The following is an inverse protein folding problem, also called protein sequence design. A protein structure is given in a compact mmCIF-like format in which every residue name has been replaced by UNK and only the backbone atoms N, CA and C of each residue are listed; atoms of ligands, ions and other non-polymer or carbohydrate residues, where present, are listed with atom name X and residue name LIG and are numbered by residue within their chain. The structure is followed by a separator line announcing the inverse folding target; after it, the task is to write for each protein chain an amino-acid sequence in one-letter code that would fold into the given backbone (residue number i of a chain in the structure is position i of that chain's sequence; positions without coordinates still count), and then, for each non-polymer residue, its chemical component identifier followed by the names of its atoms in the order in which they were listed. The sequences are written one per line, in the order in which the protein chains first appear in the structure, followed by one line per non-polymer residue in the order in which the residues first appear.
data_IF_059704728757
#
_entry.id   IF_059704728757
#
_cell.length_a   1.000
_cell.length_b   1.000
_cell.length_c   1.000
_cell.angle_alpha   90.00
_cell.angle_beta   90.00
_cell.angle_gamma   90.00
#
_symmetry.space_group_name_H-M   'P 1'
#
loop_
_entity.id
_entity.type
_entity.pdbx_description
1 polymer ?
#
# COMPACT_ATOMS: atom_id res chain seq x y z
N UNK A 1 20.59 -7.16 -3.31
CA UNK A 1 20.07 -7.77 -1.75
C UNK A 1 20.31 -6.46 -1.28
N UNK A 2 19.54 -5.70 -0.67
CA UNK A 2 19.60 -4.59 0.43
C UNK A 2 20.15 -4.48 1.42
N UNK A 3 21.47 -3.44 1.69
CA UNK A 3 21.44 -3.79 3.22
C UNK A 3 21.98 -2.23 3.62
N UNK A 4 22.05 -2.02 4.89
CA UNK A 4 22.08 -0.79 5.89
C UNK A 4 23.80 -0.35 5.81
N UNK A 5 24.03 0.57 5.93
CA UNK A 5 25.45 1.06 5.64
C UNK A 5 25.36 2.16 7.10
N UNK A 6 26.49 2.12 7.57
CA UNK A 6 27.02 3.43 8.40
C UNK A 6 28.10 4.26 7.72
N UNK A 7 27.04 5.58 7.36
CA UNK A 7 27.98 6.39 6.19
C UNK A 7 29.14 6.81 6.73
N UNK A 8 29.59 6.65 8.01
CA UNK A 8 31.23 7.31 8.54
C UNK A 8 32.18 6.09 8.06
N UNK A 9 31.93 5.03 7.89
CA UNK A 9 32.70 3.82 7.87
C UNK A 9 32.27 3.29 6.61
N UNK A 10 31.19 3.28 5.95
CA UNK A 10 31.24 2.89 4.43
C UNK A 10 30.95 1.10 4.81
N UNK A 11 30.58 0.47 5.98
CA UNK A 11 30.76 -0.70 6.30
C UNK A 11 28.98 -0.88 6.43
N UNK A 12 29.05 -2.09 6.14
CA UNK A 12 27.19 -2.80 6.53
C UNK A 12 27.04 -2.90 7.56
N UNK A 13 25.95 -2.58 8.51
CA UNK A 13 25.58 -3.09 9.82
C UNK A 13 25.60 -4.69 9.81
N UNK A 14 26.42 -5.39 10.51
CA UNK A 14 26.11 -6.74 10.68
C UNK A 14 24.87 -7.31 10.73
N UNK A 15 24.42 -7.05 12.02
CA UNK A 15 23.10 -7.60 12.62
C UNK A 15 22.07 -7.50 11.95
N UNK A 16 21.91 -6.49 11.08
CA UNK A 16 20.74 -6.25 10.21
C UNK A 16 20.93 -6.95 9.01
N UNK A 17 22.33 -7.10 8.59
CA UNK A 17 22.93 -7.73 7.52
C UNK A 17 22.00 -9.33 7.45
N UNK A 18 22.76 -9.80 8.58
CA UNK A 18 22.63 -11.38 9.20
C UNK A 18 20.76 -11.50 9.30
N UNK A 19 19.76 -11.01 10.01
CA UNK A 19 18.55 -11.00 10.18
C UNK A 19 18.20 -10.82 8.50
N UNK A 20 18.59 -9.50 7.76
CA UNK A 20 17.75 -10.34 6.05
C UNK A 20 18.26 -11.07 5.53
N UNK A 21 18.89 -11.64 5.62
CA UNK A 21 20.16 -12.93 4.73
C UNK A 21 19.56 -14.41 5.57
N UNK A 22 19.83 -14.61 6.64
CA UNK A 22 19.38 -15.36 7.38
C UNK A 22 18.06 -15.74 7.66
N UNK A 23 17.12 -15.27 8.35
CA UNK A 23 16.22 -14.87 8.87
C UNK A 23 14.52 -14.80 7.56
N UNK A 24 14.87 -13.04 6.67
CA UNK A 24 13.49 -12.62 6.17
C UNK A 24 13.38 -13.27 4.76
N UNK A 25 14.92 -13.06 4.09
CA UNK A 25 14.95 -14.00 3.29
C UNK A 25 15.16 -15.56 2.65
N UNK A 26 15.84 -16.24 3.88
CA UNK A 26 15.52 -17.69 3.67
C UNK A 26 13.78 -17.93 3.53
N UNK A 27 13.09 -16.90 4.81
CA UNK A 27 11.66 -16.96 4.19
C UNK A 27 10.96 -16.89 3.02
N UNK A 28 11.75 -16.30 2.01
CA UNK A 28 11.29 -16.20 0.59
C UNK A 28 10.12 -15.20 0.36
N UNK A 29 11.03 -13.77 1.58
CA UNK A 29 10.37 -12.32 1.65
C UNK A 29 10.87 -11.66 0.09
N UNK A 30 10.18 -10.80 -0.57
CA UNK A 30 10.54 -10.08 -1.73
C UNK A 30 11.05 -8.90 -1.43
N UNK A 31 12.47 -8.49 -2.23
CA UNK A 31 13.34 -7.71 -1.98
C UNK A 31 12.84 -6.29 -1.58
N UNK A 32 11.98 -5.75 -2.11
CA UNK A 32 11.01 -4.65 -1.82
C UNK A 32 10.89 -4.39 -0.42
N UNK A 33 10.03 -5.61 0.09
CA UNK A 33 9.93 -5.64 1.23
C UNK A 33 11.23 -6.24 2.32
N UNK A 34 12.07 -6.31 1.57
CA UNK A 34 13.38 -6.46 2.53
C UNK A 34 14.17 -4.83 2.60
N UNK A 35 14.07 -3.95 1.72
CA UNK A 35 14.40 -2.87 1.52
C UNK A 35 13.30 -2.07 2.74
N UNK A 36 12.16 -2.21 2.73
CA UNK A 36 11.33 -1.52 3.81
C UNK A 36 11.54 -2.21 5.42
N UNK A 37 11.77 -2.93 5.17
CA UNK A 37 12.41 -3.20 6.67
C UNK A 37 13.51 -2.55 6.88
N UNK A 38 14.37 -2.91 6.39
CA UNK A 38 16.27 -2.22 6.22
C UNK A 38 15.72 -0.91 6.53
N UNK A 39 14.59 -0.09 5.89
CA UNK A 39 13.97 1.26 6.37
C UNK A 39 13.70 1.07 7.37
N UNK A 40 12.96 0.62 7.99
CA UNK A 40 12.62 0.54 9.45
C UNK A 40 13.10 0.30 10.62
N UNK A 41 14.39 -0.85 10.31
CA UNK A 41 15.49 -0.83 11.18
C UNK A 41 16.77 0.36 11.35
N UNK A 42 16.63 0.86 10.03
CA UNK A 42 17.33 2.34 10.19
C UNK A 42 16.84 3.50 10.91
N UNK A 43 15.10 3.77 11.00
CA UNK A 43 14.88 4.19 12.87
C UNK A 43 15.11 3.98 13.90
N UNK A 44 15.58 2.59 14.23
CA UNK A 44 16.26 2.33 15.20
C UNK A 44 17.52 2.55 15.55
N UNK A 45 18.14 2.26 14.66
CA UNK A 45 19.50 2.50 14.44
C UNK A 45 19.59 4.48 15.11
N UNK A 46 19.01 5.19 13.73
CA UNK A 46 19.05 6.52 14.13
C UNK A 46 18.32 6.70 15.13
N UNK A 47 17.52 6.70 15.82
CA UNK A 47 16.77 6.94 17.41
C UNK A 47 18.05 6.21 18.41
N UNK A 48 18.96 5.14 18.22
CA UNK A 48 20.37 4.67 19.18
C UNK A 48 21.18 5.72 18.84
N UNK A 49 21.61 6.17 17.56
CA UNK A 49 22.50 7.36 17.67
C UNK A 49 22.29 8.53 18.35
N UNK A 50 20.98 8.77 18.31
CA UNK A 50 20.36 10.71 18.98
C UNK A 50 20.35 10.21 20.06
N UNK A 51 20.56 8.95 21.08
CA UNK A 51 20.42 8.87 22.30
C UNK A 51 21.80 8.32 22.97
N UNK A 52 22.49 7.88 22.20
CA UNK A 52 23.96 7.81 22.06
C UNK A 52 23.75 6.20 22.79
N UNK A 53 23.20 5.71 22.20
CA UNK A 53 22.93 3.97 22.76
C UNK A 53 22.77 2.99 21.37
N UNK A 54 24.02 2.47 21.52
CA UNK A 54 24.73 1.22 20.67
C UNK A 54 23.66 0.12 20.85
N UNK A 55 22.12 -0.71 20.23
CA UNK A 55 21.66 -1.32 19.94
C UNK A 55 22.54 -2.71 19.97
N UNK A 56 23.67 -2.94 19.81
CA UNK A 56 24.19 -3.83 19.30
C UNK A 56 24.94 -4.53 20.75
N UNK A 57 25.40 -3.75 21.32
CA UNK A 57 26.01 -3.32 22.35
C UNK A 57 25.49 -4.12 23.33
N UNK A 58 24.06 -3.20 23.48
CA UNK A 58 22.89 -3.66 24.66
C UNK A 58 22.28 -4.66 24.41
N UNK A 59 22.34 -5.47 23.14
CA UNK A 59 21.14 -6.43 23.49
C UNK A 59 22.37 -7.15 23.52
N UNK A 60 23.35 -7.85 23.26
CA UNK A 60 24.48 -8.51 23.63
C UNK A 60 24.93 -8.32 25.31
N UNK A 61 25.09 -7.19 25.81
CA UNK A 61 24.97 -6.77 27.29
C UNK A 61 23.22 -7.45 27.95
N UNK A 62 22.79 -7.92 27.33
CA UNK A 62 21.26 -7.98 28.35
C UNK A 62 20.73 -6.65 28.74
N UNK A 63 21.09 -5.58 28.79
CA UNK A 63 19.98 -4.40 28.59
C UNK A 63 19.19 -3.69 27.64
N UNK A 64 18.16 -4.72 27.99
CA UNK A 64 17.40 -3.90 26.12
C UNK A 64 16.55 -2.60 26.91
N UNK A 65 15.53 -2.33 25.78
CA UNK A 65 15.07 -0.89 26.34
C UNK A 65 13.87 -0.69 27.37
N UNK A 66 14.16 0.00 28.11
CA UNK A 66 13.47 0.48 29.52
C UNK A 66 12.33 0.84 28.61
N UNK A 67 11.45 1.20 30.06
CA UNK A 67 9.70 2.01 29.44
C UNK A 67 9.89 3.16 28.23
N UNK A 68 10.22 4.12 29.01
CA UNK A 68 10.68 5.50 28.70
C UNK A 68 11.15 5.23 26.97
N UNK A 69 12.27 4.33 26.70
CA UNK A 69 12.58 4.19 25.40
C UNK A 69 12.00 3.39 24.68
N UNK A 70 11.30 2.49 25.60
CA UNK A 70 10.14 2.03 24.44
C UNK A 70 9.03 3.29 23.86
N UNK A 71 8.44 3.64 25.02
CA UNK A 71 7.66 5.43 24.46
C UNK A 71 8.42 5.90 23.61
N UNK A 72 9.62 6.60 23.78
CA UNK A 72 10.11 7.46 22.69
C UNK A 72 10.07 6.94 21.68
N UNK A 73 10.96 5.22 21.36
CA UNK A 73 10.93 5.32 20.14
C UNK A 73 9.78 4.92 19.73
N UNK A 74 8.63 4.74 19.81
CA UNK A 74 7.62 4.39 19.39
C UNK A 74 6.88 5.66 18.76
N UNK A 75 7.11 6.86 19.92
CA UNK A 75 7.11 8.38 19.30
C UNK A 75 8.10 8.64 17.25
N UNK A 76 9.62 8.78 18.08
CA UNK A 76 10.44 8.65 17.04
C UNK A 76 10.02 7.74 16.02
N UNK A 77 9.08 6.85 15.93
CA UNK A 77 8.87 5.66 15.04
C UNK A 77 7.74 6.73 14.08
N UNK A 78 7.43 7.78 14.42
CA UNK A 78 6.07 8.40 14.04
C UNK A 78 6.55 9.45 13.51
N UNK A 79 7.49 9.65 12.99
CA UNK A 79 8.03 10.94 12.57
C UNK A 79 8.80 10.89 11.00
N UNK A 80 8.64 11.65 10.32
CA UNK A 80 8.75 11.62 9.12
C UNK A 80 10.83 11.56 8.48
N UNK A 81 11.61 10.96 7.95
CA UNK A 81 12.72 10.71 8.00
C UNK A 81 13.76 12.51 7.51
N UNK A 82 13.01 13.27 6.67
CA UNK A 82 12.92 14.66 7.00
C UNK A 82 13.42 15.68 7.57
N UNK A 83 12.49 15.06 9.28
CA UNK A 83 12.68 15.92 10.57
C UNK A 83 13.37 15.25 11.07
N UNK A 84 13.89 14.21 10.82
CA UNK A 84 15.16 13.46 11.72
C UNK A 84 16.24 13.62 11.20
N UNK A 85 16.53 14.04 10.18
CA UNK A 85 17.77 14.38 9.59
C UNK A 85 18.84 15.55 9.72
N UNK A 86 17.94 16.68 10.04
CA UNK A 86 18.35 17.85 10.82
C UNK A 86 18.80 17.61 11.99
N UNK A 87 18.22 16.86 12.95
CA UNK A 87 18.79 16.62 14.39
C UNK A 87 20.29 16.32 14.36
N UNK A 88 20.75 15.65 13.51
CA UNK A 88 21.75 14.83 13.49
C UNK A 88 23.24 16.18 12.55
N UNK A 89 22.55 16.91 11.89
CA UNK A 89 23.67 17.70 11.53
C UNK A 89 23.53 18.65 12.62
N UNK A 90 22.58 19.12 13.55
CA UNK A 90 22.39 19.85 14.69
C UNK A 90 23.75 19.64 16.11
N UNK A 91 24.11 18.02 16.22
CA UNK A 91 25.28 17.44 16.82
C UNK A 91 26.44 17.73 16.03
N UNK A 92 26.68 18.46 15.27
CA UNK A 92 28.10 18.38 14.19
C UNK A 92 28.46 19.40 14.08
N UNK A 93 29.82 20.33 14.96
CA UNK A 93 29.31 21.90 15.05
C UNK A 93 30.14 22.50 13.46
N UNK A 94 30.58 21.61 12.98
CA UNK A 94 31.37 22.20 11.64
C UNK A 94 30.69 22.75 10.20
N UNK A 95 28.91 22.27 10.19
CA UNK A 95 28.36 22.15 8.95
C UNK A 95 27.83 23.43 9.21
N UNK A 96 28.22 24.46 7.63
CA UNK A 96 27.90 25.74 7.26
C UNK A 96 25.81 25.46 6.94
N UNK A 97 25.20 26.55 7.87
CA UNK A 97 23.64 26.19 7.31
C UNK A 97 23.33 26.88 6.17
N UNK A 98 22.83 26.33 5.27
CA UNK A 98 22.29 26.71 3.49
C UNK A 98 20.96 26.96 4.50
N UNK A 99 20.55 28.05 4.52
CA UNK A 99 19.16 27.87 4.87
C UNK A 99 17.98 27.47 4.24
N UNK A 100 17.82 26.61 5.52
CA UNK A 100 16.53 25.64 4.67
C UNK A 100 15.14 26.89 5.35
N UNK A 101 14.46 27.09 4.13
CA UNK A 101 13.28 28.24 4.49
C UNK A 101 12.31 27.24 5.41
N UNK A 102 12.15 27.57 6.47
CA UNK A 102 10.73 26.90 7.49
C UNK A 102 9.96 26.01 7.23
N UNK A 103 10.25 24.63 6.63
CA UNK A 103 9.15 23.66 6.53
C UNK A 103 8.29 23.60 7.95
N UNK A 104 6.92 23.54 7.77
CA UNK A 104 6.20 23.28 8.75
C UNK A 104 5.95 22.47 9.22
N UNK A 105 5.92 22.04 10.99
CA UNK A 105 6.24 20.53 11.21
C UNK A 105 4.67 19.63 10.68
N UNK A 106 5.03 19.07 9.35
CA UNK A 106 3.68 18.44 8.76
C UNK A 106 3.93 16.91 9.34
N UNK A 107 2.64 17.01 10.27
CA UNK A 107 2.43 15.68 10.58
C UNK A 107 2.82 14.64 11.28
N UNK A 108 2.71 14.05 11.69
CA UNK A 108 2.57 12.24 12.36
C UNK A 108 2.67 11.67 10.95
N UNK A 109 3.40 10.53 10.99
CA UNK A 109 3.15 9.42 9.75
C UNK A 109 1.54 8.23 9.91
N UNK A 110 1.25 8.08 9.00
CA UNK A 110 -0.03 7.53 9.06
C UNK A 110 0.41 5.97 10.11
N UNK A 111 -0.76 6.06 11.03
CA UNK A 111 -0.65 4.56 11.94
C UNK A 111 -0.29 3.60 11.62
N UNK A 112 -0.57 3.12 10.49
CA UNK A 112 -0.46 1.73 10.00
C UNK A 112 1.37 2.16 9.58
N UNK A 113 1.93 2.68 9.03
CA UNK A 113 3.33 2.53 8.55
C UNK A 113 4.26 2.47 9.81
N UNK A 114 3.88 3.42 11.25
CA UNK A 114 4.27 3.98 12.47
C UNK A 114 4.11 2.21 13.17
N UNK A 115 3.00 1.39 13.08
CA UNK A 115 2.83 -0.17 13.27
C UNK A 115 3.52 -0.84 12.56
N UNK A 116 4.11 -0.93 11.46
CA UNK A 116 4.86 -1.61 10.64
C UNK A 116 6.26 -1.51 11.00
N UNK A 117 6.87 -0.28 11.11
CA UNK A 117 8.40 0.18 11.72
C UNK A 117 8.53 -0.62 12.93
N UNK A 118 7.49 -0.04 14.08
CA UNK A 118 7.43 -1.05 15.45
C UNK A 118 7.77 -2.86 14.95
N UNK A 119 6.38 -3.15 14.32
CA UNK A 119 6.40 -4.76 14.45
C UNK A 119 7.93 -4.87 13.76
N UNK A 120 8.80 -4.79 12.86
CA UNK A 120 9.58 -4.94 12.43
C UNK A 120 10.88 -4.94 13.04
N UNK A 121 11.10 -3.39 14.00
CA UNK A 121 11.82 -3.65 15.10
C UNK A 121 12.12 -4.98 16.05
N UNK A 122 10.74 -4.54 16.48
CA UNK A 122 10.52 -5.83 17.33
C UNK A 122 10.75 -7.11 16.97
N UNK A 123 10.70 -7.88 15.54
CA UNK A 123 10.97 -8.79 15.14
C UNK A 123 12.14 -9.03 14.88
N UNK A 124 13.20 -7.99 15.05
CA UNK A 124 14.86 -8.00 14.63
C UNK A 124 15.28 -8.05 16.65
N UNK A 125 14.78 -6.96 17.01
CA UNK A 125 15.02 -7.44 18.51
C UNK A 125 15.18 -8.71 18.71
N UNK A 126 13.49 -8.85 18.81
CA UNK A 126 13.90 -10.96 18.95
C UNK A 126 14.88 -12.15 18.30
N UNK A 127 15.09 -11.76 16.97
CA UNK A 127 15.87 -12.65 15.98
C UNK A 127 17.40 -12.30 16.58
N UNK A 128 17.95 -11.23 16.62
CA UNK A 128 19.28 -10.93 17.07
C UNK A 128 19.65 -11.24 18.99
N UNK A 129 18.66 -11.04 19.74
CA UNK A 129 18.58 -11.10 20.55
C UNK A 129 18.89 -12.44 21.04
N UNK A 130 17.88 -13.54 20.39
CA UNK A 130 17.99 -15.49 20.15
C UNK A 130 19.39 -15.75 19.80
N UNK A 131 20.30 -15.27 19.14
CA UNK A 131 21.41 -15.61 18.42
C UNK A 131 22.03 -15.40 19.90
N UNK A 132 22.38 -14.61 20.88
CA UNK A 132 23.19 -14.48 21.87
C UNK A 132 22.32 -15.41 22.71
N UNK A 133 21.19 -15.39 23.15
CA UNK A 133 20.70 -16.69 24.25
C UNK A 133 20.51 -18.05 23.98
N UNK A 134 21.37 -18.32 22.75
CA UNK A 134 21.60 -19.50 22.68
C UNK A 134 23.17 -20.07 22.66
N UNK A 135 23.52 -18.70 22.84
CA UNK A 135 25.59 -18.86 23.01
C UNK A 135 24.69 -19.26 24.87
N UNK A 136 23.91 -18.56 25.50
CA UNK A 136 23.96 -18.33 27.05
C UNK A 136 23.72 -19.76 27.65
N UNK A 137 23.31 -20.99 26.69
CA UNK A 137 22.79 -22.19 26.93
C UNK A 137 23.58 -23.07 27.82
N UNK A 138 24.86 -22.97 28.07
CA UNK A 138 25.97 -23.63 28.75
C UNK A 138 25.47 -22.77 30.23
N UNK A 139 25.13 -21.49 30.62
CA UNK A 139 24.78 -20.92 31.78
C UNK A 139 23.37 -20.74 31.90
N UNK A 140 22.85 -21.89 32.70
CA UNK A 140 21.23 -21.82 32.85
C UNK A 140 20.51 -20.14 33.54
N UNK A 141 21.54 -19.54 34.86
CA UNK A 141 21.02 -18.68 35.34
C UNK A 141 21.54 -17.56 34.63
N UNK A 142 22.19 -17.42 34.10
CA UNK A 142 22.21 -15.98 32.91
C UNK A 142 21.62 -16.30 31.95
N UNK A 143 20.92 -17.16 31.29
CA UNK A 143 20.35 -17.59 30.42
C UNK A 143 18.70 -16.87 31.12
N UNK A 144 18.14 -17.56 32.03
CA UNK A 144 16.84 -17.09 32.48
C UNK A 144 16.81 -15.77 32.57
N UNK A 145 17.85 -15.18 33.48
CA UNK A 145 17.78 -13.72 33.80
C UNK A 145 17.66 -12.82 31.89
N UNK A 146 18.75 -13.37 31.31
CA UNK A 146 18.57 -12.65 30.28
C UNK A 146 17.13 -13.11 29.40
N UNK A 147 16.66 -14.04 29.20
CA UNK A 147 15.61 -14.53 28.96
C UNK A 147 14.55 -13.40 29.51
N UNK A 148 14.36 -13.47 30.88
CA UNK A 148 13.31 -12.97 31.59
C UNK A 148 13.19 -11.41 31.27
N UNK A 149 14.37 -10.30 30.88
CA UNK A 149 14.69 -9.07 30.36
C UNK A 149 14.26 -8.97 29.11
N UNK A 150 14.61 -9.44 27.89
CA UNK A 150 13.75 -9.91 26.95
C UNK A 150 12.85 -10.48 26.26
N UNK A 151 11.77 -10.59 26.94
CA UNK A 151 10.31 -11.23 27.14
C UNK A 151 9.92 -10.08 27.53
N UNK A 152 10.20 -9.46 28.27
CA UNK A 152 9.44 -8.43 28.88
C UNK A 152 9.35 -6.61 28.27
N UNK A 153 10.84 -7.01 27.41
CA UNK A 153 11.25 -6.02 26.73
C UNK A 153 9.91 -6.01 25.10
N UNK A 154 10.13 -7.50 24.65
CA UNK A 154 9.27 -7.81 23.55
C UNK A 154 7.74 -7.50 24.06
N UNK A 155 7.22 -7.76 25.10
CA UNK A 155 5.79 -7.78 24.79
C UNK A 155 5.27 -6.42 25.24
N UNK A 156 5.74 -5.49 25.75
CA UNK A 156 5.44 -4.52 25.75
C UNK A 156 5.69 -3.48 24.83
N UNK A 157 6.87 -3.94 23.67
CA UNK A 157 6.71 -3.06 22.40
C UNK A 157 5.55 -4.10 21.57
N UNK A 158 4.90 -5.43 21.89
CA UNK A 158 3.76 -5.72 21.55
C UNK A 158 2.76 -5.13 21.94
N UNK A 159 2.30 -5.08 22.90
CA UNK A 159 1.05 -4.28 23.48
C UNK A 159 1.50 -2.67 23.15
N UNK A 160 2.20 -1.92 22.49
CA UNK A 160 2.29 -0.69 21.65
C UNK A 160 1.93 -0.67 20.66
N UNK A 161 2.29 -2.01 19.52
CA UNK A 161 2.25 -2.68 18.41
C UNK A 161 0.44 -2.68 18.11
N UNK A 162 -0.11 -3.73 19.06
CA UNK A 162 -1.94 -3.82 19.49
C UNK A 162 -2.09 -2.56 19.64
N UNK A 163 -1.79 -1.09 20.72
CA UNK A 163 -2.37 -0.28 20.76
C UNK A 163 -2.57 0.64 19.28
N UNK A 164 -1.76 0.48 18.47
CA UNK A 164 -1.56 1.50 18.03
C UNK A 164 -2.76 0.67 16.81
N UNK A 165 -3.97 1.80 16.67
CA UNK A 165 -5.04 1.41 15.54
C UNK A 165 -4.59 1.13 14.70
N UNK A 166 -5.05 0.12 14.17
CA UNK A 166 -4.87 -0.25 12.63
C UNK A 166 -6.03 0.78 12.13
N UNK A 167 -5.71 1.00 10.99
CA UNK A 167 -7.14 1.66 10.36
C UNK A 167 -8.02 0.75 10.38
N UNK A 168 -9.27 1.10 10.76
CA UNK A 168 -10.79 0.06 11.08
C UNK A 168 -11.36 -0.25 9.90
N UNK A 169 -11.32 -1.46 9.41
CA UNK A 169 -11.65 -1.80 8.32
C UNK A 169 -13.20 -1.54 7.83
N UNK A 170 -14.22 -0.89 9.19
CA UNK A 170 -15.29 -1.18 9.18
C UNK A 170 -15.76 0.47 9.01
N UNK A 171 -14.98 1.23 9.23
CA UNK A 171 -15.32 3.33 8.97
C UNK A 171 -15.64 3.79 7.73
N UNK A 172 -16.98 4.27 8.14
CA UNK A 172 -17.58 5.04 7.00
C UNK A 172 -16.76 6.01 5.81
N UNK A 173 -16.39 5.80 5.23
CA UNK A 173 -16.02 6.70 4.16
C UNK A 173 -14.62 5.99 3.66
N UNK A 174 -14.51 4.40 3.14
CA UNK A 174 -13.53 3.63 3.01
C UNK A 174 -13.43 3.95 1.12
N UNK A 175 -12.15 4.32 1.08
CA UNK A 175 -11.66 4.34 -0.98
C UNK A 175 -13.10 3.35 -1.42
N UNK A 176 -13.77 3.60 -2.36
CA UNK A 176 -14.71 3.42 -3.36
C UNK A 176 -13.63 3.79 -4.88
N UNK A 177 -14.04 2.37 -5.29
CA UNK A 177 -13.35 3.01 -7.02
C UNK A 177 -13.92 4.47 -7.45
N UNK A 178 -13.42 4.50 -8.54
CA UNK A 178 -14.16 5.49 -9.50
C UNK A 178 -15.35 5.31 -9.80
N UNK A 179 -15.79 6.40 -10.03
CA UNK A 179 -17.76 6.20 -10.24
C UNK A 179 -17.44 5.85 -12.64
N UNK A 180 -18.75 5.04 -12.49
CA UNK A 180 -18.35 4.44 -14.04
C UNK A 180 -18.40 5.73 -14.85
N UNK A 181 -19.22 6.67 -15.26
CA UNK A 181 -18.66 7.77 -16.06
C UNK A 181 -17.34 8.12 -15.80
N UNK A 182 -16.99 8.60 -14.73
CA UNK A 182 -15.36 8.78 -14.49
C UNK A 182 -14.47 7.88 -15.70
N UNK A 183 -14.27 6.83 -15.11
CA UNK A 183 -13.68 5.64 -15.88
C UNK A 183 -14.16 5.15 -17.37
N UNK A 184 -15.46 6.20 -17.86
CA UNK A 184 -15.57 5.55 -19.20
C UNK A 184 -15.21 7.35 -19.96
N UNK A 185 -15.12 8.19 -19.02
CA UNK A 185 -14.48 10.00 -19.77
C UNK A 185 -13.19 9.80 -19.87
N UNK A 186 -12.27 8.86 -18.73
CA UNK A 186 -10.91 8.79 -18.67
C UNK A 186 -10.26 7.85 -20.15
N UNK A 187 -10.96 6.35 -20.29
CA UNK A 187 -10.62 6.11 -21.17
C UNK A 187 -11.12 6.80 -22.95
N UNK A 188 -12.11 7.58 -22.65
CA UNK A 188 -12.43 8.09 -23.91
C UNK A 188 -11.37 9.28 -24.45
N UNK A 189 -10.79 10.33 -23.55
CA UNK A 189 -9.90 10.99 -23.71
C UNK A 189 -8.57 10.65 -23.99
N UNK A 190 -8.03 9.45 -23.57
CA UNK A 190 -7.17 9.14 -23.35
C UNK A 190 -6.44 8.36 -24.64
N UNK A 191 -7.86 8.16 -25.50
CA UNK A 191 -7.57 7.67 -26.92
C UNK A 191 -6.44 8.38 -28.14
N UNK A 192 -6.07 7.42 -28.51
CA UNK A 192 -4.95 7.73 -29.36
C UNK A 192 -5.13 9.05 -30.42
N UNK A 193 -6.69 9.21 -30.74
CA UNK A 193 -6.86 10.26 -31.99
C UNK A 193 -7.66 11.45 -31.05
N UNK A 194 -7.59 11.56 -29.82
CA UNK A 194 -8.79 12.14 -29.21
C UNK A 194 -8.01 13.86 -29.14
N UNK A 195 -8.98 14.89 -29.56
CA UNK A 195 -8.05 16.27 -29.65
C UNK A 195 -7.98 16.66 -28.19
N UNK A 196 -8.50 16.41 -27.00
CA UNK A 196 -7.55 16.26 -26.02
C UNK A 196 -6.94 15.71 -25.27
N UNK A 197 -6.48 14.91 -25.98
CA UNK A 197 -5.39 14.07 -24.95
C UNK A 197 -4.28 14.90 -24.66
N UNK A 198 -3.68 14.49 -23.33
CA UNK A 198 -2.83 15.21 -23.15
C UNK A 198 -1.54 15.07 -23.41
N UNK A 199 -1.26 14.30 -23.94
CA UNK A 199 0.42 13.60 -24.12
C UNK A 199 0.42 13.93 -25.81
N UNK A 200 2.00 13.81 -26.23
CA UNK A 200 2.05 13.77 -27.56
C UNK A 200 1.85 12.30 -28.51
N UNK A 201 1.96 12.51 -29.33
CA UNK A 201 1.40 11.56 -30.24
C UNK A 201 2.40 10.49 -30.57
N UNK A 202 3.39 10.60 -30.58
CA UNK A 202 4.68 9.26 -29.64
C UNK A 202 4.03 8.86 -29.27
N UNK A 203 3.73 9.16 -28.03
CA UNK A 203 2.97 8.38 -26.79
C UNK A 203 1.93 8.43 -26.49
N UNK A 204 0.93 8.80 -27.56
CA UNK A 204 -0.33 8.59 -26.86
C UNK A 204 -1.15 7.03 -26.97
N UNK A 205 -0.31 6.32 -27.97
CA UNK A 205 -1.13 4.44 -28.15
C UNK A 205 -0.18 3.44 -26.64
N UNK A 206 1.01 3.81 -26.97
CA UNK A 206 1.39 2.95 -25.21
C UNK A 206 0.61 3.58 -24.04
N UNK A 207 0.53 4.95 -23.65
CA UNK A 207 -0.25 5.30 -22.23
C UNK A 207 -1.70 5.01 -22.73
N UNK A 208 -2.73 4.81 -23.62
CA UNK A 208 -3.61 4.47 -23.77
C UNK A 208 -3.87 2.93 -23.41
N UNK A 209 -3.31 2.33 -24.14
CA UNK A 209 -2.71 0.53 -23.82
C UNK A 209 -2.39 0.05 -22.06
N UNK A 210 -1.22 1.09 -21.95
CA UNK A 210 -1.33 0.93 -20.08
C UNK A 210 -2.38 1.20 -18.92
N UNK A 211 -3.43 2.59 -19.56
CA UNK A 211 -4.33 2.55 -18.77
C UNK A 211 -5.66 1.69 -18.81
N UNK A 212 -5.70 1.24 -20.15
CA UNK A 212 -6.67 0.09 -20.98
C UNK A 212 -6.55 -1.13 -20.40
N UNK A 213 -5.01 -1.91 -20.49
CA UNK A 213 -4.83 -3.06 -19.57
C UNK A 213 -5.55 -2.77 -18.06
N UNK A 214 -5.20 -1.47 -17.36
CA UNK A 214 -5.13 -1.37 -15.92
C UNK A 214 -6.77 -1.30 -15.67
N UNK A 215 -7.59 -0.83 -16.39
CA UNK A 215 -8.78 -0.68 -16.11
C UNK A 215 -9.84 -1.43 -16.55
N UNK A 216 -8.99 -2.56 -17.65
CA UNK A 216 -9.90 -4.10 -18.29
C UNK A 216 -9.43 -5.20 -17.49
N UNK A 217 -8.55 -5.48 -17.11
CA UNK A 217 -7.72 -6.58 -15.99
C UNK A 217 -7.81 -6.45 -14.71
N UNK A 218 -7.95 -5.11 -14.20
CA UNK A 218 -7.78 -4.66 -12.66
C UNK A 218 -6.38 -5.22 -12.32
N UNK A 219 -5.07 -5.20 -13.08
CA UNK A 219 -4.24 -5.85 -12.53
C UNK A 219 -3.54 -4.78 -12.28
N UNK A 220 -2.71 -4.91 -10.72
CA UNK A 220 -1.80 -4.16 -10.50
C UNK A 220 -0.41 -3.53 -11.14
N UNK A 221 -0.45 -2.08 -11.08
CA UNK A 221 1.09 -1.37 -11.95
C UNK A 221 1.98 -2.41 -12.39
N UNK A 222 2.26 -3.43 -11.04
CA UNK A 222 3.46 -3.93 -11.02
C UNK A 222 3.50 -5.52 -12.03
N UNK A 223 2.10 -6.19 -11.98
CA UNK A 223 2.22 -7.33 -12.95
C UNK A 223 1.99 -6.47 -14.42
N UNK A 224 1.52 -5.53 -14.65
CA UNK A 224 1.39 -4.40 -16.23
C UNK A 224 3.04 -4.65 -16.85
N UNK A 225 3.71 -4.37 -16.00
CA UNK A 225 5.15 -3.94 -15.94
C UNK A 225 6.15 -4.81 -15.80
N UNK A 226 5.43 -6.18 -15.46
CA UNK A 226 6.05 -7.57 -15.75
C UNK A 226 5.75 -8.45 -16.38
N UNK A 227 4.55 -7.61 -17.44
CA UNK A 227 4.01 -8.29 -19.07
C UNK A 227 5.10 -8.71 -19.74
N UNK A 228 5.46 -9.56 -20.52
CA UNK A 228 6.51 -9.78 -22.02
C UNK A 228 5.19 -9.98 -22.89
N UNK A 229 6.01 -9.70 -23.41
CA UNK A 229 4.90 -9.95 -25.33
C UNK A 229 4.29 -11.32 -25.82
N UNK A 230 5.92 -11.98 -25.37
CA UNK A 230 5.16 -13.60 -25.12
C UNK A 230 4.37 -14.41 -24.18
N UNK A 231 3.85 -13.36 -23.10
CA UNK A 231 2.59 -13.50 -22.53
C UNK A 231 0.56 -13.36 -22.93
N UNK A 232 1.50 -13.10 -23.97
CA UNK A 232 0.12 -13.38 -24.70
C UNK A 232 -0.47 -14.13 -25.92
N UNK A 233 -1.39 -14.55 -26.08
CA UNK A 233 -1.96 -15.40 -26.92
C UNK A 233 -3.04 -14.78 -27.62
N UNK A 234 -2.56 -14.34 -29.21
CA UNK A 234 -3.79 -13.28 -30.16
C UNK A 234 -4.66 -13.78 -30.68
N UNK A 235 -5.59 -14.73 -30.16
CA UNK A 235 -5.98 -15.97 -31.18
C UNK A 235 -8.12 -15.36 -31.35
N UNK A 236 -7.73 -13.69 -31.70
CA UNK A 236 -8.96 -13.12 -32.36
C UNK A 236 -9.95 -13.40 -30.89
N UNK A 237 -10.89 -13.67 -30.64
CA UNK A 237 -11.70 -13.85 -29.93
C UNK A 237 -12.05 -14.87 -28.81
N UNK A 238 -10.69 -15.56 -28.49
CA UNK A 238 -10.11 -16.15 -27.33
C UNK A 238 -8.87 -15.32 -26.99
N UNK A 239 -8.38 -14.62 -27.12
CA UNK A 239 -7.36 -14.16 -26.82
C UNK A 239 -7.30 -14.08 -25.17
N UNK A 240 -5.65 -14.22 -24.88
CA UNK A 240 -5.70 -14.41 -23.31
C UNK A 240 -4.36 -13.92 -23.07
N UNK A 241 -3.89 -13.25 -21.80
CA UNK A 241 -3.03 -13.36 -21.08
C UNK A 241 -2.74 -14.04 -20.30
N UNK A 242 -1.78 -14.14 -19.86
CA UNK A 242 -0.67 -15.05 -18.69
C UNK A 242 0.00 -13.81 -18.01
N UNK A 243 -0.65 -13.94 -16.69
CA UNK A 243 0.04 -13.25 -15.60
C UNK A 243 1.08 -13.66 -14.75
N UNK A 244 1.95 -13.70 -15.08
CA UNK A 244 3.33 -14.69 -13.95
C UNK A 244 3.92 -14.06 -12.90
N UNK A 245 4.52 -15.07 -11.95
CA UNK A 245 5.10 -14.04 -11.14
C UNK A 245 6.61 -14.32 -11.18
N UNK A 246 7.58 -13.52 -11.25
CA UNK A 246 8.63 -13.47 -11.81
C UNK A 246 9.66 -12.94 -10.52
N UNK A 247 9.85 -13.49 -9.47
CA UNK A 247 11.03 -12.91 -8.98
C UNK A 247 11.91 -13.09 -9.45
N UNK A 248 13.26 -11.80 -8.85
CA UNK A 248 14.19 -11.84 -9.27
C UNK A 248 14.51 -12.29 -10.88
N UNK A 249 13.41 -11.89 -11.90
CA UNK A 249 13.72 -12.08 -13.18
C UNK A 249 15.04 -11.18 -13.92
N UNK A 250 15.80 -12.44 -14.55
CA UNK A 250 17.44 -12.04 -14.68
C UNK A 250 17.30 -11.08 -16.19
N UNK A 251 16.48 -11.16 -16.78
CA UNK A 251 15.65 -9.91 -18.11
C UNK A 251 15.23 -8.76 -17.56
N UNK A 252 15.52 -8.62 -16.36
CA UNK A 252 14.89 -7.33 -15.84
C UNK A 252 15.94 -6.56 -15.18
N UNK A 253 16.73 -5.74 -16.51
CA UNK A 253 17.25 -4.52 -16.36
C UNK A 253 17.24 -3.11 -15.03
N UNK A 254 16.52 -3.38 -14.54
CA UNK A 254 15.59 -2.29 -13.73
C UNK A 254 15.92 -1.91 -12.52
N UNK A 255 16.74 -1.26 -11.53
CA UNK A 255 17.02 -0.94 -10.45
C UNK A 255 16.14 -1.73 -9.48
N UNK A 256 14.55 -0.90 -9.75
CA UNK A 256 13.27 -0.73 -9.11
C UNK A 256 12.56 -1.88 -10.00
N UNK A 257 12.74 -3.38 -9.56
CA UNK A 257 12.19 -4.34 -10.58
C UNK A 257 10.46 -4.46 -9.79
N UNK A 258 9.26 -4.45 -10.66
CA UNK A 258 8.42 -4.93 -10.18
C UNK A 258 7.91 -5.92 -9.82
N UNK A 259 7.14 -5.93 -8.61
CA UNK A 259 7.06 -7.03 -7.80
C UNK A 259 6.15 -7.64 -8.14
N UNK A 260 5.09 -8.41 -8.69
CA UNK A 260 4.29 -9.44 -8.76
C UNK A 260 3.65 -10.03 -7.08
N UNK A 261 2.80 -9.22 -6.29
CA UNK A 261 2.36 -9.75 -4.96
C UNK A 261 1.47 -11.01 -5.14
N UNK A 262 0.88 -11.16 -6.39
CA UNK A 262 -0.27 -12.18 -6.79
C UNK A 262 0.26 -13.23 -7.15
N UNK A 263 -1.24 -14.20 -7.29
CA UNK A 263 -0.87 -15.38 -7.83
C UNK A 263 -0.75 -15.38 -9.46
N UNK A 264 -0.05 -16.25 -9.94
CA UNK A 264 -0.20 -16.55 -12.11
C UNK A 264 -1.53 -16.72 -12.23
N UNK A 265 -2.27 -16.40 -13.47
CA UNK A 265 -3.53 -16.51 -13.59
C UNK A 265 -3.47 -16.17 -15.22
N UNK A 266 -4.27 -16.98 -15.97
CA UNK A 266 -4.61 -16.52 -17.31
C UNK A 266 -5.97 -15.80 -16.95
N UNK A 267 -5.99 -14.66 -17.99
CA UNK A 267 -7.20 -12.94 -18.00
C UNK A 267 -7.25 -13.43 -19.08
N UNK A 268 -8.70 -13.20 -19.76
CA UNK A 268 -9.41 -13.74 -21.17
C UNK A 268 -9.31 -11.94 -21.71
N UNK A 269 -8.74 -11.29 -23.18
CA UNK A 269 -8.79 -10.04 -23.24
C UNK A 269 -10.12 -9.70 -24.33
N UNK A 270 -10.43 -8.60 -24.29
CA UNK A 270 -11.16 -7.83 -25.45
C UNK A 270 -10.49 -8.10 -26.50
N UNK A 271 -11.66 -8.18 -27.83
CA UNK A 271 -10.72 -7.91 -29.16
C UNK A 271 -10.26 -7.21 -29.46
N UNK A 272 -10.57 -5.67 -28.98
CA UNK A 272 -10.04 -4.26 -29.36
C UNK A 272 -8.92 -4.38 -28.51
N UNK A 273 -8.95 -5.02 -27.48
CA UNK A 273 -8.09 -4.74 -26.43
C UNK A 273 -6.59 -5.85 -27.04
N UNK A 274 -6.64 -7.14 -27.83
CA UNK A 274 -5.85 -7.72 -28.45
C UNK A 274 -5.27 -6.76 -29.20
N UNK A 275 -6.09 -6.68 -30.63
CA UNK A 275 -5.53 -5.54 -31.62
C UNK A 275 -4.88 -4.39 -31.33
N UNK A 276 -5.23 -3.92 -29.74
CA UNK A 276 -4.39 -2.60 -29.80
C UNK A 276 -3.19 -3.22 -29.17
N UNK A 277 -2.85 -4.29 -28.21
CA UNK A 277 -1.79 -5.19 -28.10
C UNK A 277 -0.68 -5.37 -29.14
N UNK A 278 -1.90 -6.21 -30.34
CA UNK A 278 -0.75 -6.42 -31.72
C UNK A 278 -0.56 -4.95 -31.96
N UNK A 279 -1.17 -3.99 -32.60
CA UNK A 279 -0.97 -2.48 -32.97
C UNK A 279 0.45 -2.42 -32.52
N UNK A 280 0.84 -2.26 -31.13
CA UNK A 280 1.87 -1.44 -30.38
C UNK A 280 2.78 -2.28 -30.51
N UNK A 281 2.92 -3.40 -30.24
CA UNK A 281 3.64 -4.86 -30.37
C UNK A 281 4.97 -4.38 -32.19
N UNK A 282 3.55 -4.56 -33.00
CA UNK A 282 4.00 -4.75 -34.26
C UNK A 282 4.03 -3.33 -35.40
N UNK A 283 3.85 -2.00 -34.95
CA UNK A 283 3.52 -1.10 -35.86
C UNK A 283 4.53 -0.08 -35.14
N UNK A 284 4.81 -0.18 -33.66
CA UNK A 284 5.43 1.05 -32.88
C UNK A 284 6.25 0.10 -32.04
N UNK A 285 6.35 -0.71 -30.94
CA UNK A 285 7.31 -1.12 -30.35
C UNK A 285 8.26 -1.87 -31.11
N UNK A 286 8.34 -2.50 -32.03
CA UNK A 286 9.36 -3.29 -32.91
C UNK A 286 10.18 -1.91 -33.81
N UNK A 287 9.65 -0.42 -33.76
CA UNK A 287 10.68 0.67 -34.19
C UNK A 287 11.84 0.95 -33.10
N UNK A 288 11.49 0.64 -31.73
CA UNK A 288 12.73 0.85 -30.67
C UNK A 288 13.61 -0.20 -30.62
N UNK A 289 15.20 0.34 -30.51
CA UNK A 289 15.75 0.09 -31.12
C UNK A 289 16.52 -0.90 -29.48
N UNK A 290 15.93 -0.79 -28.37
CA UNK A 290 16.49 -1.31 -27.09
C UNK A 290 14.83 -2.65 -26.75
N UNK A 291 13.62 -2.35 -27.60
CA UNK A 291 12.79 -3.21 -27.67
C UNK A 291 12.64 -4.44 -28.02
N UNK A 292 13.50 -4.55 -29.32
CA UNK A 292 13.45 -5.61 -30.08
C UNK A 292 14.27 -6.91 -28.99
N UNK A 293 15.47 -6.71 -28.09
CA UNK A 293 16.21 -7.24 -27.02
C UNK A 293 15.85 -7.38 -25.99
N UNK A 294 14.47 -6.99 -25.64
CA UNK A 294 13.35 -6.99 -24.47
C UNK A 294 12.67 -7.58 -24.55
N UNK A 295 12.18 -8.45 -23.55
CA UNK A 295 10.80 -9.23 -23.47
C UNK A 295 10.05 -8.51 -22.60
N UNK A 296 9.82 -7.56 -22.71
CA UNK A 296 8.65 -6.73 -21.50
C UNK A 296 7.82 -6.16 -22.91
N UNK A 297 6.41 -6.32 -22.62
CA UNK A 297 5.54 -5.46 -23.34
C UNK A 297 5.70 -3.90 -23.25
N UNK A 298 5.72 -3.29 -21.80
CA UNK A 298 5.53 -1.95 -21.99
C UNK A 298 7.14 -1.62 -21.77
N UNK A 299 7.57 -0.37 -22.71
CA UNK A 299 8.43 0.38 -22.75
C UNK A 299 8.57 1.79 -23.05
N UNK A 300 9.84 2.35 -22.65
CA UNK A 300 10.19 4.24 -22.69
C UNK A 300 10.02 4.15 -24.24
N UNK A 301 9.97 5.32 -24.63
CA UNK A 301 10.31 6.08 -25.67
C UNK A 301 11.04 6.84 -26.00
N UNK A 302 12.15 7.32 -26.90
CA UNK A 302 12.26 6.86 -28.04
C UNK A 302 13.11 5.15 -28.13
N UNK A 303 13.42 5.46 -27.15
CA UNK A 303 14.39 4.48 -26.77
C UNK A 303 14.41 2.70 -26.66
N UNK A 304 13.10 2.40 -26.04
CA UNK A 304 12.62 1.00 -26.04
C UNK A 304 13.30 0.15 -24.54
N UNK A 305 13.64 1.17 -23.63
CA UNK A 305 13.57 0.38 -22.23
C UNK A 305 12.40 -0.27 -21.51
N UNK A 306 13.16 -0.79 -20.62
CA UNK A 306 11.59 -1.66 -19.83
C UNK A 306 11.48 -0.48 -19.00
N UNK A 307 9.75 -0.14 -18.92
CA UNK A 307 9.39 1.24 -18.56
C UNK A 307 9.38 1.27 -17.24
N UNK A 308 9.27 2.11 -16.46
CA UNK A 308 9.87 2.04 -14.43
C UNK A 308 8.31 2.32 -14.10
N UNK A 309 8.10 1.73 -12.31
CA UNK A 309 6.69 2.32 -11.77
C UNK A 309 6.77 3.33 -11.43
N UNK A 310 7.72 4.09 -11.85
CA UNK A 310 7.60 5.75 -11.06
C UNK A 310 6.97 6.55 -12.90
N UNK A 311 7.23 5.96 -13.78
CA UNK A 311 6.77 6.52 -15.19
C UNK A 311 5.58 6.35 -15.59
N UNK A 312 4.76 4.80 -14.71
CA UNK A 312 3.25 4.67 -14.73
C UNK A 312 2.63 5.54 -13.84
N UNK A 313 3.47 6.14 -12.60
CA UNK A 313 2.98 7.26 -11.78
C UNK A 313 2.85 8.86 -12.50
N UNK A 314 4.12 9.21 -13.58
CA UNK A 314 3.69 10.58 -14.08
C UNK A 314 2.93 10.32 -15.12
N UNK A 315 2.45 9.27 -15.83
CA UNK A 315 1.31 9.41 -16.79
C UNK A 315 -0.34 9.72 -15.97
N UNK A 316 -0.14 8.80 -14.79
CA UNK A 316 -1.41 9.24 -14.20
C UNK A 316 -1.53 10.56 -13.31
N UNK A 317 -0.28 11.58 -13.55
CA UNK A 317 0.30 12.33 -12.70
C UNK A 317 -0.16 13.77 -13.61
N UNK A 318 0.21 13.26 -14.98
CA UNK A 318 -0.04 13.89 -16.18
C UNK A 318 -1.29 13.88 -16.73
N UNK A 319 -2.33 12.74 -16.71
CA UNK A 319 -3.24 12.90 -16.82
C UNK A 319 -4.42 14.15 -15.79
N UNK A 320 -4.16 13.97 -14.68
CA UNK A 320 -5.27 14.74 -13.40
C UNK A 320 -4.77 15.91 -13.19
N UNK A 321 -3.31 16.46 -13.79
CA UNK A 321 -3.36 17.85 -13.94
C UNK A 321 -3.52 18.66 -15.18
N UNK A 322 -3.76 17.99 -16.22
CA UNK A 322 -3.81 18.66 -17.98
C UNK A 322 -5.62 17.87 -18.22
N UNK A 323 -6.30 17.62 -17.83
CA UNK A 323 -7.72 16.77 -18.10
C UNK A 323 -8.96 17.13 -16.80
N UNK A 324 -8.88 18.57 -17.44
CA UNK A 324 -10.13 19.14 -16.27
C UNK A 324 -11.39 17.91 -15.56
N UNK A 325 -11.65 17.92 -14.67
CA UNK A 325 -12.73 17.25 -14.12
C UNK A 325 -12.25 15.40 -14.03
N UNK A 326 -10.97 15.26 -13.67
CA UNK A 326 -10.60 13.26 -13.11
C UNK A 326 -10.52 14.19 -11.46
N UNK A 327 -10.47 13.30 -10.91
CA UNK A 327 -10.20 12.66 -9.78
C UNK A 327 -8.55 13.41 -9.04
N UNK A 328 -8.45 14.23 -7.98
CA UNK A 328 -6.67 14.41 -7.94
C UNK A 328 -6.12 12.76 -7.51
N UNK A 329 -7.07 12.06 -6.82
CA UNK A 329 -6.61 10.46 -6.44
C UNK A 329 -6.35 9.59 -7.51
N UNK A 330 -7.02 10.08 -8.88
CA UNK A 330 -6.51 8.82 -9.87
C UNK A 330 -5.16 8.51 -10.12
N UNK A 331 -5.68 6.91 -10.09
CA UNK A 331 -4.38 6.01 -10.25
C UNK A 331 -4.57 4.88 -10.66
N UNK A 332 -3.45 4.23 -10.64
CA UNK A 332 -3.38 2.79 -10.49
C UNK A 332 -4.13 1.79 -10.05
N UNK A 333 -4.12 2.20 -8.85
CA UNK A 333 -5.05 1.37 -7.68
C UNK A 333 -5.98 1.76 -7.85
N UNK A 334 -6.85 3.25 -7.79
CA UNK A 334 -8.11 3.71 -7.84
C UNK A 334 -8.78 2.79 -9.15
N UNK A 335 -8.47 2.61 -10.64
CA UNK A 335 -8.56 1.85 -11.08
C UNK A 335 -9.33 0.16 -11.10
N UNK A 336 -7.92 -0.54 -10.20
CA UNK A 336 -7.89 -1.67 -9.79
C UNK A 336 -9.28 -2.06 -8.50
N UNK A 337 -9.35 -0.75 -7.77
CA UNK A 337 -10.81 -0.76 -7.01
C UNK A 337 -12.49 -0.57 -7.55
N UNK A 338 -11.78 0.36 -8.82
CA UNK A 338 -13.06 0.59 -9.92
C UNK A 338 -13.33 -0.57 -10.47
N UNK A 339 -12.42 -1.51 -10.86
CA UNK A 339 -12.97 -3.02 -11.48
C UNK A 339 -13.46 -3.79 -10.35
N UNK A 340 -12.91 -3.94 -9.37
CA UNK A 340 -13.67 -4.89 -8.36
C UNK A 340 -15.34 -4.18 -7.91
N UNK A 341 -15.65 -2.70 -7.96
CA UNK A 341 -16.78 -2.62 -7.87
C UNK A 341 -18.11 -2.70 -9.02
N UNK A 342 -17.26 -2.80 -10.32
CA UNK A 342 -18.14 -3.29 -11.73
C UNK A 342 -18.34 -4.76 -11.78
N UNK A 343 -16.83 -5.17 -11.11
CA UNK A 343 -17.39 -7.07 -10.94
C UNK A 343 -18.24 -7.30 -9.61
N UNK A 344 -18.67 -6.65 -8.05
CA UNK A 344 -19.28 -6.64 -7.68
C UNK A 344 -21.23 -6.59 -8.43
N UNK A 345 -21.06 -5.19 -8.70
CA UNK A 345 -22.07 -5.17 -9.84
C UNK A 345 -22.73 -6.09 -10.68
N UNK A 346 -21.69 -6.46 -11.57
CA UNK A 346 -21.60 -7.86 -12.53
C UNK A 346 -22.75 -9.20 -11.87
N UNK A 347 -22.10 -9.45 -10.51
CA UNK A 347 -21.82 -11.07 -9.82
C UNK A 347 -23.51 -10.43 -9.14
N UNK A 348 -23.77 -8.66 -8.69
CA UNK A 348 -25.08 -9.11 -7.85
C UNK A 348 -26.08 -9.25 -9.47
N UNK A 349 -26.24 -8.47 -10.44
CA UNK A 349 -26.89 -8.50 -11.36
C UNK A 349 -27.29 -10.27 -12.23
N UNK A 350 -26.32 -10.96 -12.08
CA UNK A 350 -26.31 -12.21 -12.50
C UNK A 350 -26.82 -13.29 -11.34
N UNK A 351 -26.95 -12.39 -9.89
CA UNK A 351 -27.89 -13.22 -8.73
C UNK A 351 -26.76 -14.33 -8.15
N UNK A 352 -25.25 -14.19 -8.68
CA UNK A 352 -23.79 -15.47 -7.95
C UNK A 352 -24.26 -14.89 -7.02
N UNK A 353 -23.12 -16.22 -6.56
CA UNK A 353 -23.48 -16.53 -4.43
C UNK A 353 -22.49 -15.59 -4.17
N UNK A 354 -22.31 -15.51 -2.95
CA UNK A 354 -21.22 -14.84 -2.42
C UNK A 354 -19.67 -15.51 -2.09
N UNK A 355 -20.35 -16.68 -1.95
CA UNK A 355 -19.10 -18.10 -1.89
C UNK A 355 -18.60 -17.99 -2.80
N UNK A 356 -19.11 -17.93 -4.63
CA UNK A 356 -18.95 -17.96 -5.75
C UNK A 356 -18.38 -16.49 -6.58
N UNK A 357 -18.48 -15.53 -5.40
CA UNK A 357 -18.21 -14.09 -6.23
C UNK A 357 -16.95 -13.99 -5.24
N UNK A 358 -16.52 -14.38 -4.24
CA UNK A 358 -15.04 -14.90 -3.16
C UNK A 358 -14.03 -15.73 -4.33
N UNK A 359 -14.41 -16.44 -4.44
CA UNK A 359 -13.54 -17.97 -5.27
C UNK A 359 -13.23 -16.93 -6.73
N UNK A 360 -13.99 -16.74 -7.31
CA UNK A 360 -14.14 -16.31 -9.14
C UNK A 360 -12.98 -14.56 -8.41
N UNK A 361 -13.60 -13.87 -7.71
CA UNK A 361 -12.84 -12.92 -7.64
C UNK A 361 -10.76 -12.66 -6.94
N UNK A 362 -10.94 -13.84 -6.19
CA UNK A 362 -9.82 -14.89 -5.58
C UNK A 362 -8.60 -15.21 -7.10
N UNK A 363 -9.43 -15.61 -7.83
CA UNK A 363 -8.84 -16.26 -8.91
C UNK A 363 -8.64 -14.98 -10.10
N UNK A 364 -9.43 -14.10 -10.28
CA UNK A 364 -9.08 -13.02 -11.11
C UNK A 364 -8.50 -11.85 -11.04
N UNK A 365 -8.08 -11.77 -9.29
CA UNK A 365 -7.44 -11.09 -8.74
C UNK A 365 -5.60 -11.52 -8.06
N UNK A 366 -5.85 -13.04 -8.50
CA UNK A 366 -4.16 -13.57 -7.52
C UNK A 366 -4.46 -13.81 -6.42
N UNK A 367 -5.14 -13.40 -5.30
CA UNK A 367 -5.28 -13.42 -4.58
C UNK A 367 -5.15 -14.73 -3.43
N UNK A 368 -4.63 -14.68 -2.71
CA UNK A 368 -4.12 -15.90 -1.91
C UNK A 368 -5.54 -16.02 -0.47
N UNK A 369 -5.81 -15.02 0.07
CA UNK A 369 -6.25 -14.89 1.22
C UNK A 369 -7.77 -14.55 0.59
N UNK A 370 -8.53 -15.20 1.44
CA UNK A 370 -10.19 -14.76 1.22
C UNK A 370 -10.52 -13.53 1.79
N UNK A 371 -10.03 -13.32 3.37
CA UNK A 371 -10.02 -12.32 4.10
C UNK A 371 -9.83 -10.95 2.93
N UNK A 372 -9.22 -10.76 2.12
CA UNK A 372 -8.89 -10.12 1.01
C UNK A 372 -9.95 -9.42 -0.02
N UNK A 373 -10.93 -10.87 -0.53
CA UNK A 373 -11.90 -10.75 -1.37
C UNK A 373 -13.18 -9.98 -0.51
N UNK A 374 -13.51 -10.72 0.96
CA UNK A 374 -14.37 -10.91 2.06
C UNK A 374 -14.78 -9.23 2.34
N UNK A 375 -13.62 -8.16 1.93
CA UNK A 375 -13.39 -7.06 1.97
C UNK A 375 -14.74 -6.33 0.90
N UNK A 376 -14.68 -6.56 -0.28
CA UNK A 376 -15.32 -5.92 -1.24
C UNK A 376 -16.58 -6.73 -0.89
N UNK A 377 -17.33 -8.21 -0.45
CA UNK A 377 -18.76 -8.58 -0.42
C UNK A 377 -18.83 -7.69 0.76
N UNK A 378 -18.57 -7.24 2.00
CA UNK A 378 -19.00 -6.48 3.12
C UNK A 378 -19.59 -4.66 2.40
N UNK A 379 -18.89 -4.34 1.28
CA UNK A 379 -19.48 -3.01 0.62
C UNK A 379 -20.11 -3.55 -0.13
N UNK A 380 -20.58 -5.05 -0.72
CA UNK A 380 -22.38 -4.92 -1.34
C UNK A 380 -23.02 -5.36 -0.29
N UNK A 381 -23.14 -5.71 0.77
CA UNK A 381 -23.57 -6.35 1.83
C UNK A 381 -24.55 -4.50 2.60
N UNK A 382 -23.48 -3.54 2.59
CA UNK A 382 -23.65 -2.51 3.46
C UNK A 382 -24.72 -1.61 1.91
N UNK A 383 -24.16 -1.32 0.87
CA UNK A 383 -24.79 -0.83 -0.47
C UNK A 383 -26.68 -1.76 -0.53
N UNK A 384 -26.55 -2.80 -0.51
CA UNK A 384 -28.06 -4.06 -0.48
C UNK A 384 -28.60 -4.02 0.84
N UNK A 385 -28.04 -3.67 1.98
CA UNK A 385 -28.55 -3.45 3.11
C UNK A 385 -28.83 -1.72 3.24
N UNK A 386 -28.21 -0.83 2.39
CA UNK A 386 -29.32 0.53 2.45
C UNK A 386 -30.24 0.21 1.61
N UNK A 387 -30.04 -0.30 0.08
CA UNK A 387 -30.98 -0.38 -0.70
C UNK A 387 -32.65 -0.47 -0.41
N UNK A 388 -32.47 -1.61 0.14
CA UNK A 388 -33.36 -2.71 1.35
C UNK A 388 -34.33 -1.37 2.07
N UNK A 389 -33.46 -1.17 3.07
CA UNK A 389 -33.85 -0.33 4.04
C UNK A 389 -34.59 1.13 3.33
N UNK A 390 -33.97 1.94 2.00
CA UNK A 390 -34.57 2.96 1.97
C UNK A 390 -36.44 2.23 0.99
N UNK A 391 -36.06 1.10 -0.04
CA UNK A 391 -37.53 0.31 -0.18
C UNK A 391 -38.04 -0.04 1.12
N UNK A 392 -38.12 -0.37 1.66
CA UNK A 392 -38.52 -0.25 3.11
C UNK A 392 -39.35 1.33 3.44
N UNK A 393 -38.25 2.74 3.55
CA UNK A 393 -38.94 3.72 3.63
C UNK A 393 -39.99 4.37 2.65
N UNK A 394 -39.19 4.34 1.36
CA UNK A 394 -40.43 4.50 0.64
C UNK A 394 -41.54 4.00 1.18
N UNK A 395 -41.81 2.90 1.39
CA UNK A 395 -43.22 1.86 1.55
C UNK A 395 -43.65 2.79 2.58
N UNK A 396 -42.96 3.34 3.62
CA UNK A 396 -43.57 4.30 4.25
C UNK A 396 -44.20 5.90 4.40
N UNK A 397 -42.81 6.13 3.71
CA UNK A 397 -43.74 7.67 2.45
C UNK A 397 -45.02 7.30 1.71
N UNK A 398 -45.19 6.06 1.11
CA UNK A 398 -45.75 5.76 -0.07
C UNK A 398 -47.50 5.69 1.10
N UNK A 399 -47.53 5.72 2.32
CA UNK A 399 -48.73 5.63 3.34
C UNK A 399 -49.10 6.84 4.43
N UNK A 400 -48.58 7.87 4.06
CA UNK A 400 -48.16 9.03 4.27
C UNK A 400 -49.71 10.07 3.79
N UNK A 401 -49.56 9.95 2.65
CA UNK A 401 -50.44 10.70 1.55
C UNK A 401 -52.02 10.28 1.87
N UNK A 402 -52.37 9.72 3.19
CA UNK A 402 -53.75 9.40 3.41
C UNK A 402 -54.32 8.99 4.66
N UNK A 403 -53.45 10.40 5.82
CA UNK A 403 -53.98 10.56 6.98
C UNK A 403 -53.80 11.95 7.68
N UNK A 404 -54.85 12.79 7.31
CA UNK A 404 -54.59 13.52 7.83
C UNK A 404 -54.92 14.03 9.47
N UNK A 405 -54.53 14.89 9.87
CA UNK A 405 -54.66 15.46 11.35
C UNK A 405 -54.35 14.76 12.77
N UNK A 406 -53.38 14.14 13.42
CA UNK A 406 -53.46 14.76 14.87
C UNK A 406 -52.23 15.27 15.17
N UNK A 407 -51.97 15.95 15.93
CA UNK A 407 -50.65 16.66 15.94
C UNK A 407 -50.92 16.59 17.57
N UNK A 408 -50.01 15.67 18.52
CA UNK A 408 -50.49 15.03 19.84
C UNK A 408 -49.30 15.77 21.26
N UNK A 409 -48.63 17.04 20.62
CA UNK A 409 -47.66 17.75 21.64
C UNK A 409 -48.31 18.90 22.00
N UNK A 410 -48.72 19.09 22.90
CA UNK A 410 -48.60 20.75 23.66
C UNK A 410 -47.84 21.02 24.50
N UNK A 411 -47.29 22.20 23.61
CA UNK A 411 -46.20 23.25 23.90
C UNK A 411 -46.06 23.95 25.18
N UNK A 412 -45.35 23.61 26.13
CA UNK A 412 -45.35 24.16 27.56
C UNK A 412 -44.73 23.62 28.56
N UNK A 413 -43.54 23.15 28.79
CA UNK A 413 -43.01 22.61 29.90
C UNK A 413 -41.49 22.44 30.01
N UNK A 414 -40.91 23.55 30.33
CA UNK A 414 -39.37 23.58 30.14
C UNK A 414 -38.77 22.53 31.39
N UNK A 415 -37.86 21.68 31.95
CA UNK A 415 -37.57 21.13 32.78
C UNK A 415 -36.62 21.85 33.68
N UNK A 416 -36.48 22.36 34.62
CA UNK A 416 -35.53 22.84 35.29
C UNK A 416 -34.83 22.02 36.05
N UNK A 417 -33.67 21.94 35.32
CA UNK A 417 -32.20 20.85 36.06
C UNK A 417 -31.59 22.15 37.25
N UNK A 418 -31.06 21.44 38.59
CA UNK A 418 -30.19 21.99 39.40
C UNK A 418 -28.85 21.94 38.93
N UNK A 419 -28.37 23.24 39.75
CA UNK A 419 -26.87 23.16 39.41
C UNK A 419 -25.84 22.43 39.89
N UNK A 420 -25.05 21.61 38.53
CA UNK A 420 -24.13 20.75 38.87
C UNK A 420 -22.70 21.37 39.45
N UNK A 421 -22.46 20.68 40.63
CA UNK A 421 -21.36 21.16 41.64
C UNK A 421 -20.37 19.77 40.92
N UNK A 422 -18.97 20.69 40.59
CA UNK A 422 -18.05 20.43 39.65
C UNK A 422 -17.05 19.50 40.62
N UNK A 423 -16.65 18.24 39.94
CA UNK A 423 -15.70 17.25 40.58
C UNK A 423 -14.45 17.59 40.57
N UNK A 424 -13.69 17.76 41.72
CA UNK A 424 -12.23 18.29 41.96
C UNK A 424 -11.21 18.37 41.38
N UNK A 425 -11.36 17.17 40.57
CA UNK A 425 -10.18 16.54 39.04
C UNK A 425 -11.09 16.59 37.89
N UNK A 426 -10.49 17.64 36.92
CA UNK A 426 -11.31 17.91 35.91
C UNK A 426 -10.42 17.11 34.51
N UNK A 427 -10.49 16.12 33.69
CA UNK A 427 -9.54 15.51 32.83
C UNK A 427 -9.87 16.62 32.05
N UNK A 428 -8.50 17.10 31.76
CA UNK A 428 -8.54 17.89 30.19
C UNK A 428 -8.36 17.02 28.90
N UNK A 429 -9.58 17.35 28.27
CA UNK A 429 -9.40 16.50 26.66
C UNK A 429 -7.81 17.87 25.78
#
# INVERSE_FOLDING_TARGET
MPFLIRVASGIPLESPTYWITAYRRALGRQPNTLFNELRSLMYLYLWGDLRGIDIGERLRGGTFLSLSEIIDLVGFCGRFLKDILPEFESLCPNVVQLASRGSRKEGSVQSGEKRNRLAVIRSFIGFTSADHLSELQPWPSRWSVYDGIRRECLDRMGEYIRSIRAPNRDDVGQREGLEEGVVTRLLAIIEPDHPENPFSKAVRLRNYLIVRLLAELGIRRGELLGLYVGDFSLNGMKSTVTIHRRPDDGNDPRSEKPATKTAARVLPLSGRTAELVHEWVVAYRAKLPLAKRSPFLIVTTPDGEPMSLSNVNKIFQAIRTRVPGLPDELGPHLLRHSWNDAFSELIDRKGVSPEDEAKWRMRLMGWRSELTAQHYLRRTTRRRSNEFLAEMQNRFDIRSENKGDDCWFSRGTEPVFPPRSEPPLSMVF
#
